data_IF_317131451918
#
_entry.id   IF_317131451918
#
_cell.length_a   1.000
_cell.length_b   1.000
_cell.length_c   1.000
_cell.angle_alpha   90.00
_cell.angle_beta   90.00
_cell.angle_gamma   90.00
#
_symmetry.space_group_name_H-M   'P 1'
#
loop_
_entity.id
_entity.type
_entity.pdbx_description
1 polymer ?
#
# COMPACT_ATOMS: atom_id res chain seq x y z
N UNK A 1 -19.41 24.97 -7.16
CA UNK A 1 -19.17 25.43 -5.10
C UNK A 1 -20.32 24.97 -4.68
N UNK A 2 -20.85 23.84 -3.58
CA UNK A 2 -22.03 23.82 -2.66
C UNK A 2 -21.08 24.95 -1.76
N UNK A 3 -22.58 25.73 -1.25
CA UNK A 3 -22.48 26.94 -0.54
C UNK A 3 -22.36 26.29 1.01
N UNK A 4 -21.29 26.55 1.63
CA UNK A 4 -21.09 26.23 3.12
C UNK A 4 -21.72 27.33 4.23
N UNK A 5 -22.03 28.25 3.38
CA UNK A 5 -22.75 29.03 4.81
C UNK A 5 -24.28 28.71 4.53
N UNK A 6 -24.69 28.19 3.05
CA UNK A 6 -25.95 27.41 3.12
C UNK A 6 -26.19 26.15 3.63
N UNK A 7 -25.50 25.58 3.52
CA UNK A 7 -25.03 24.41 3.97
C UNK A 7 -25.49 24.48 5.76
N UNK A 8 -24.53 25.11 6.86
CA UNK A 8 -24.25 25.46 7.92
C UNK A 8 -25.46 26.26 8.47
N UNK A 9 -26.05 27.42 7.17
CA UNK A 9 -27.32 28.00 7.91
C UNK A 9 -28.26 26.80 8.28
N UNK A 10 -28.92 26.02 7.08
CA UNK A 10 -30.03 24.61 7.04
C UNK A 10 -29.42 23.67 8.38
N UNK A 11 -28.61 23.57 8.42
CA UNK A 11 -27.75 22.80 9.50
C UNK A 11 -28.07 23.38 11.03
N UNK A 12 -28.17 24.89 11.42
CA UNK A 12 -27.85 24.92 11.93
C UNK A 12 -29.89 25.21 12.61
N UNK A 13 -30.19 25.54 11.63
CA UNK A 13 -31.96 25.75 11.74
C UNK A 13 -32.96 24.26 11.73
N UNK A 14 -32.36 23.16 11.63
CA UNK A 14 -32.95 22.15 11.42
C UNK A 14 -32.06 21.24 12.78
N UNK A 15 -31.01 21.42 13.31
CA UNK A 15 -30.14 20.28 14.22
C UNK A 15 -29.88 21.13 15.49
N UNK A 16 -30.04 20.89 16.52
CA UNK A 16 -29.86 21.51 17.84
C UNK A 16 -28.53 21.01 18.13
N UNK A 17 -27.62 21.78 18.77
CA UNK A 17 -26.36 21.71 19.23
C UNK A 17 -26.05 22.27 20.41
N UNK A 18 -25.07 21.51 21.42
CA UNK A 18 -24.61 21.80 22.68
C UNK A 18 -24.38 23.34 22.43
N UNK A 19 -24.53 23.89 23.48
CA UNK A 19 -23.75 25.55 23.61
C UNK A 19 -22.89 25.73 23.62
N UNK A 20 -21.98 24.28 23.70
CA UNK A 20 -20.41 24.55 24.52
C UNK A 20 -20.05 23.26 23.58
N UNK A 21 -19.70 22.95 22.77
CA UNK A 21 -18.92 21.83 21.48
C UNK A 21 -17.70 21.43 22.31
N UNK A 22 -17.46 20.10 22.22
CA UNK A 22 -16.27 19.52 22.56
C UNK A 22 -15.19 19.69 21.47
N UNK A 23 -14.15 19.79 21.61
CA UNK A 23 -13.24 19.96 20.94
C UNK A 23 -12.51 18.78 20.23
N UNK A 24 -13.10 17.84 19.03
CA UNK A 24 -12.50 16.55 18.83
C UNK A 24 -10.95 16.47 18.74
N UNK A 25 -10.54 15.15 18.71
CA UNK A 25 -9.12 14.34 18.38
C UNK A 25 -9.37 14.41 17.25
N UNK A 26 -9.97 14.24 16.18
CA UNK A 26 -9.87 14.13 14.61
C UNK A 26 -9.64 14.76 13.91
N UNK A 27 -8.65 14.33 12.99
CA UNK A 27 -7.95 12.67 12.88
C UNK A 27 -7.22 12.47 13.70
N UNK A 28 -7.51 11.28 14.21
CA UNK A 28 -6.55 10.72 15.11
C UNK A 28 -5.59 9.14 13.95
N UNK A 29 -4.34 9.76 14.30
CA UNK A 29 -3.24 9.28 13.55
C UNK A 29 -2.51 8.45 14.63
N UNK A 30 -2.36 6.81 14.05
CA UNK A 30 -1.40 6.26 14.78
C UNK A 30 -0.38 5.89 14.23
N UNK A 31 1.13 6.25 14.92
CA UNK A 31 2.53 6.51 14.36
C UNK A 31 3.07 4.91 13.90
N UNK A 32 3.73 4.42 12.77
CA UNK A 32 4.34 3.33 12.32
C UNK A 32 5.26 3.13 13.55
N UNK A 33 5.47 1.15 13.57
CA UNK A 33 6.20 1.19 14.49
C UNK A 33 7.05 0.94 13.26
N UNK A 34 8.71 1.22 13.99
CA UNK A 34 9.64 1.31 13.26
C UNK A 34 10.34 0.11 13.12
N UNK A 35 10.51 -0.24 11.97
CA UNK A 35 11.10 -1.60 11.78
C UNK A 35 12.26 -1.43 11.14
N UNK A 36 13.55 -1.81 12.04
CA UNK A 36 15.18 -1.63 12.29
C UNK A 36 15.79 -3.00 11.27
N UNK A 37 15.18 -3.93 11.14
CA UNK A 37 15.99 -5.44 10.99
C UNK A 37 15.30 -6.19 10.57
N UNK A 38 14.90 -6.97 9.44
CA UNK A 38 14.63 -8.30 9.13
C UNK A 38 13.77 -8.84 10.27
N UNK A 39 12.29 -8.94 10.33
CA UNK A 39 12.11 -9.90 11.28
C UNK A 39 10.69 -10.41 10.34
N UNK A 40 10.23 -11.75 10.90
CA UNK A 40 9.63 -12.85 10.72
C UNK A 40 8.42 -13.17 12.10
N UNK A 41 7.35 -12.13 11.68
CA UNK A 41 6.81 -12.38 12.60
C UNK A 41 5.76 -13.58 11.83
N UNK A 42 5.87 -14.91 13.40
CA UNK A 42 4.95 -16.10 12.56
C UNK A 42 3.56 -16.66 13.60
N UNK A 43 2.54 -16.74 13.27
CA UNK A 43 1.66 -16.83 13.89
C UNK A 43 1.31 -18.62 13.38
N UNK A 44 1.36 -19.70 13.64
CA UNK A 44 1.37 -20.99 13.53
C UNK A 44 -0.20 -21.27 13.50
N UNK A 45 -0.98 -21.61 12.64
CA UNK A 45 -2.17 -21.96 12.16
C UNK A 45 -2.17 -23.26 11.73
N UNK A 46 -2.18 -24.54 12.80
CA UNK A 46 -2.41 -26.05 12.03
C UNK A 46 -4.10 -26.64 11.23
N UNK A 47 -4.76 -25.35 10.86
CA UNK A 47 -5.91 -25.64 10.24
C UNK A 47 -5.45 -24.96 8.68
N UNK A 48 -4.71 -24.06 8.75
CA UNK A 48 -4.31 -23.11 7.44
C UNK A 48 -3.95 -24.27 6.04
N UNK A 49 -4.58 -24.03 5.36
CA UNK A 49 -4.41 -25.01 3.94
C UNK A 49 -3.60 -24.11 3.10
N UNK A 50 -3.28 -22.86 3.48
CA UNK A 50 -2.48 -21.98 2.17
C UNK A 50 -1.21 -21.12 3.45
N UNK A 51 -0.52 -20.49 2.89
CA UNK A 51 0.02 -19.32 3.93
C UNK A 51 -0.34 -18.16 3.79
N UNK A 52 -0.06 -17.55 4.63
CA UNK A 52 -0.61 -16.10 4.29
C UNK A 52 0.38 -15.15 4.36
N UNK A 53 1.10 -14.15 3.43
CA UNK A 53 2.23 -13.70 3.74
C UNK A 53 2.39 -12.71 3.58
N UNK A 54 2.59 -11.15 4.44
CA UNK A 54 2.71 -9.90 3.77
C UNK A 54 3.89 -9.53 4.37
N UNK A 55 4.55 -8.44 3.87
CA UNK A 55 5.64 -7.78 3.60
C UNK A 55 5.46 -6.37 3.78
N UNK A 56 5.67 -5.60 4.93
CA UNK A 56 5.79 -4.22 5.61
C UNK A 56 6.97 -3.73 5.52
N UNK A 57 7.19 -2.59 4.94
CA UNK A 57 8.30 -1.77 5.41
C UNK A 57 8.47 -0.22 5.47
N UNK A 58 8.34 0.34 6.43
CA UNK A 58 8.30 1.69 6.77
C UNK A 58 8.46 2.60 5.44
N UNK A 59 7.71 3.47 5.22
CA UNK A 59 8.22 4.36 4.19
C UNK A 59 8.78 6.09 4.72
N UNK A 60 9.41 6.79 3.47
CA UNK A 60 9.79 8.15 4.14
C UNK A 60 8.63 8.98 4.09
N UNK A 61 8.71 10.43 4.68
CA UNK A 61 7.91 10.82 4.80
C UNK A 61 6.99 11.11 2.94
N UNK A 62 5.68 11.44 3.34
CA UNK A 62 5.04 11.84 1.78
C UNK A 62 5.22 12.67 1.35
N UNK A 63 5.86 12.66 -0.28
CA UNK A 63 5.78 14.10 -0.66
C UNK A 63 4.73 14.09 -1.83
N UNK A 64 3.77 14.83 -2.01
CA UNK A 64 3.03 15.28 -2.33
C UNK A 64 3.10 15.66 -4.27
N UNK A 65 4.62 16.01 -4.38
CA UNK A 65 5.73 16.51 -5.05
C UNK A 65 5.41 15.43 -6.06
N UNK A 66 5.62 14.02 -5.53
CA UNK A 66 6.23 12.57 -6.01
C UNK A 66 5.17 12.02 -6.41
N UNK A 67 3.78 11.88 -6.17
CA UNK A 67 2.47 11.31 -5.86
C UNK A 67 2.41 10.61 -7.42
N UNK A 68 2.37 11.03 -8.20
CA UNK A 68 2.75 10.70 -9.59
C UNK A 68 3.60 9.44 -9.69
N UNK A 69 4.88 9.28 -9.11
CA UNK A 69 5.71 8.53 -9.17
C UNK A 69 4.99 7.11 -8.22
N UNK A 70 4.22 7.52 -7.20
CA UNK A 70 3.35 6.54 -6.34
C UNK A 70 2.81 5.49 -6.92
N UNK A 71 2.04 6.59 -8.00
CA UNK A 71 1.25 5.73 -8.58
C UNK A 71 1.50 4.76 -9.75
N UNK A 72 2.70 5.45 -10.33
CA UNK A 72 3.35 4.46 -11.07
C UNK A 72 3.81 3.90 -10.68
N UNK A 73 4.97 3.66 -9.20
CA UNK A 73 5.31 2.56 -9.35
C UNK A 73 4.31 1.08 -8.56
N UNK A 74 3.28 1.53 -8.30
CA UNK A 74 1.80 0.66 -7.58
C UNK A 74 1.55 0.07 -9.01
N UNK A 75 1.42 0.65 -10.26
CA UNK A 75 0.67 -0.12 -11.29
C UNK A 75 1.77 -0.85 -12.01
N UNK A 76 3.09 -0.38 -11.52
CA UNK A 76 4.62 -1.06 -12.45
C UNK A 76 4.94 -2.34 -11.57
N UNK A 77 5.06 -1.99 -10.23
CA UNK A 77 5.11 -3.33 -9.02
C UNK A 77 4.39 -3.85 -8.75
N UNK A 78 3.49 -2.93 -8.01
CA UNK A 78 2.15 -3.85 -7.07
C UNK A 78 1.47 -4.86 -7.83
N UNK A 79 0.61 -4.32 -8.53
CA UNK A 79 -0.89 -4.83 -8.88
C UNK A 79 -1.92 -4.40 -10.11
N UNK A 80 -1.31 -3.78 -11.15
CA UNK A 80 -1.89 -3.10 -12.29
C UNK A 80 -2.15 -4.42 -12.91
N UNK A 81 -2.29 -3.80 -14.58
CA UNK A 81 -2.82 -4.75 -15.47
C UNK A 81 -1.36 -5.85 -15.52
N UNK A 82 0.07 -5.41 -15.70
CA UNK A 82 0.86 -5.73 -15.88
C UNK A 82 2.07 -5.40 -14.78
N UNK A 83 2.06 -5.88 -13.55
CA UNK A 83 2.61 -5.32 -12.05
C UNK A 83 3.63 -6.36 -12.29
N UNK A 84 4.99 -6.25 -12.06
CA UNK A 84 5.84 -6.87 -11.91
C UNK A 84 5.31 -7.92 -10.35
N UNK A 85 4.66 -7.62 -9.40
CA UNK A 85 4.96 -9.17 -8.52
C UNK A 85 3.47 -9.92 -8.83
N UNK A 86 2.58 -9.59 -9.63
CA UNK A 86 1.37 -10.30 -10.00
C UNK A 86 2.10 -11.58 -11.22
N UNK A 87 2.98 -10.41 -12.19
CA UNK A 87 3.42 -11.58 -13.30
C UNK A 87 4.65 -12.14 -12.86
N UNK A 88 5.41 -12.08 -11.93
CA UNK A 88 6.71 -12.88 -11.08
C UNK A 88 5.92 -14.13 -10.40
N UNK A 89 4.86 -13.76 -9.86
CA UNK A 89 4.41 -15.00 -8.75
C UNK A 89 3.23 -15.79 -8.90
N UNK A 90 2.13 -14.87 -10.05
CA UNK A 90 1.03 -15.65 -10.36
C UNK A 90 1.06 -16.08 -11.76
N UNK A 91 1.82 -15.65 -12.91
CA UNK A 91 1.64 -15.81 -14.50
C UNK A 91 2.72 -16.88 -14.65
N UNK A 92 4.45 -16.45 -14.19
CA UNK A 92 5.47 -17.61 -14.71
C UNK A 92 5.31 -18.46 -13.83
N UNK A 93 4.90 -18.20 -12.45
CA UNK A 93 5.12 -19.81 -11.33
C UNK A 93 4.09 -20.40 -10.75
N UNK A 94 2.88 -19.89 -11.29
CA UNK A 94 1.35 -20.07 -10.71
C UNK A 94 1.43 -20.49 -9.33
N UNK A 95 2.58 -19.64 -8.66
CA UNK A 95 2.36 -19.78 -6.98
C UNK A 95 1.32 -19.29 -6.37
N UNK A 96 0.57 -18.35 -6.66
CA UNK A 96 -0.31 -17.65 -5.55
C UNK A 96 -1.56 -17.65 -5.85
N UNK A 97 -2.59 -17.92 -5.44
CA UNK A 97 -3.90 -17.16 -5.75
C UNK A 97 -4.27 -15.61 -5.96
N UNK A 98 -3.78 -15.12 -4.84
CA UNK A 98 -4.06 -13.76 -4.60
C UNK A 98 -2.42 -13.30 -4.46
N UNK A 99 -1.62 -12.46 -5.01
CA UNK A 99 -0.59 -11.52 -4.56
C UNK A 99 -0.89 -10.13 -4.93
N UNK A 100 0.01 -8.85 -4.59
CA UNK A 100 -0.21 -7.41 -4.85
C UNK A 100 1.17 -6.60 -3.73
N UNK A 101 0.96 -5.77 -4.27
CA UNK A 101 2.03 -4.59 -3.42
C UNK A 101 1.56 -3.25 -4.07
N UNK A 102 1.98 -2.72 -2.49
CA UNK A 102 1.42 -1.18 -3.17
C UNK A 102 2.32 -0.16 -2.37
N UNK A 103 2.99 1.02 -2.03
CA UNK A 103 3.86 1.80 -1.44
C UNK A 103 2.15 2.80 -1.35
N UNK A 104 1.76 2.84 -0.13
CA UNK A 104 0.64 3.53 0.50
C UNK A 104 0.53 4.72 0.82
N UNK A 105 0.14 5.82 0.23
CA UNK A 105 -0.08 7.43 0.74
C UNK A 105 -1.08 7.58 1.96
N UNK A 106 0.06 8.43 3.04
CA UNK A 106 -0.85 8.60 4.49
C UNK A 106 -2.04 9.41 4.20
N UNK A 107 -2.70 8.73 5.14
CA UNK A 107 -4.32 10.12 5.22
C UNK A 107 -4.41 11.56 5.15
N UNK A 108 -2.77 11.51 5.90
CA UNK A 108 -3.22 13.03 6.32
C UNK A 108 -1.80 13.54 6.04
N UNK A 109 -1.36 15.14 5.91
CA UNK A 109 -0.22 15.42 4.98
C UNK A 109 0.69 15.67 6.46
N UNK A 110 2.02 15.54 5.77
CA UNK A 110 3.14 15.39 6.84
C UNK A 110 2.94 14.12 7.52
N UNK A 111 2.65 13.07 7.33
CA UNK A 111 3.01 11.95 7.53
C UNK A 111 3.70 10.89 6.55
N UNK A 112 4.46 9.94 6.68
CA UNK A 112 5.34 8.78 6.05
C UNK A 112 4.13 8.39 5.54
N UNK A 113 4.54 7.40 4.50
CA UNK A 113 3.97 6.39 3.54
C UNK A 113 4.32 5.05 4.01
N UNK A 114 3.82 3.97 3.50
CA UNK A 114 4.28 2.99 4.09
C UNK A 114 3.81 1.77 2.89
N UNK A 115 4.83 0.99 2.75
CA UNK A 115 4.88 -0.28 1.78
C UNK A 115 4.24 -1.67 2.70
N UNK A 116 3.00 -1.94 1.41
CA UNK A 116 2.48 -3.21 2.50
C UNK A 116 2.61 -4.07 0.91
N UNK A 117 3.22 -5.40 0.75
CA UNK A 117 2.93 -6.47 0.08
C UNK A 117 2.16 -7.44 0.73
N UNK A 118 1.61 -9.00 -0.72
CA UNK A 118 0.86 -9.63 -0.04
C UNK A 118 1.09 -10.83 -0.62
N UNK A 119 1.20 -12.06 -0.21
CA UNK A 119 1.00 -13.17 -1.21
C UNK A 119 0.21 -14.02 0.05
N UNK A 120 -0.97 -14.94 -0.99
CA UNK A 120 -1.95 -16.40 -0.33
C UNK A 120 -1.26 -16.87 -1.30
N UNK A 121 -0.57 -17.77 -0.80
CA UNK A 121 0.06 -19.27 -1.53
C UNK A 121 -0.20 -20.50 -0.81
N UNK A 122 -0.06 -21.67 -1.34
CA UNK A 122 -0.03 -23.34 -0.86
C UNK A 122 1.67 -23.30 0.09
N UNK A 123 0.89 -24.15 1.29
CA UNK A 123 1.79 -24.24 1.89
C UNK A 123 3.23 -24.54 1.62
N UNK A 124 3.53 -25.33 0.71
CA UNK A 124 5.10 -25.97 0.12
C UNK A 124 5.14 -24.80 -1.01
N UNK A 125 4.71 -23.93 -1.04
CA UNK A 125 5.39 -22.85 -2.10
C UNK A 125 5.97 -21.50 -1.86
N UNK A 126 5.42 -22.01 0.43
CA UNK A 126 5.89 -20.68 0.81
C UNK A 126 7.27 -19.95 1.14
N UNK A 127 8.16 -21.41 0.84
CA UNK A 127 9.82 -20.87 0.55
C UNK A 127 10.15 -20.07 -0.76
N UNK A 128 9.27 -20.65 -2.14
CA UNK A 128 9.69 -19.88 -3.09
C UNK A 128 9.27 -18.65 -3.66
N UNK A 129 8.01 -18.61 -3.04
CA UNK A 129 6.94 -17.14 -2.93
C UNK A 129 7.80 -16.10 -2.05
N UNK A 130 8.53 -16.30 -1.28
CA UNK A 130 9.42 -15.60 -0.19
C UNK A 130 10.22 -15.11 -1.05
N UNK A 131 11.39 -15.83 -1.67
CA UNK A 131 12.47 -15.92 -2.31
C UNK A 131 12.45 -14.81 -3.35
N UNK A 132 11.12 -15.13 -4.40
CA UNK A 132 10.63 -14.19 -5.32
C UNK A 132 10.58 -13.11 -5.01
N UNK A 133 9.52 -12.83 -4.08
CA UNK A 133 9.18 -11.79 -3.32
C UNK A 133 10.19 -10.82 -3.08
N UNK A 134 11.11 -11.31 -2.21
CA UNK A 134 12.24 -11.03 -1.66
C UNK A 134 13.39 -10.26 -2.47
N UNK A 135 13.62 -11.21 -3.58
CA UNK A 135 14.26 -10.91 -4.75
C UNK A 135 13.69 -9.54 -5.61
N UNK A 136 12.40 -9.40 -5.66
CA UNK A 136 11.75 -8.07 -6.18
C UNK A 136 12.27 -6.79 -5.34
N UNK A 137 12.06 -7.28 -3.90
CA UNK A 137 12.00 -5.95 -3.15
C UNK A 137 13.78 -5.32 -2.84
N UNK A 138 15.04 -6.16 -3.28
CA UNK A 138 16.15 -6.51 -3.07
C UNK A 138 16.58 -5.52 -4.84
N UNK A 139 15.83 -6.21 -6.00
CA UNK A 139 16.15 -6.04 -7.36
C UNK A 139 14.79 -6.18 -8.25
N UNK A 140 14.47 -4.91 -8.28
CA UNK A 140 13.51 -4.29 -9.29
C UNK A 140 14.03 -4.75 -10.50
N UNK A 141 13.31 -5.34 -11.17
CA UNK A 141 13.55 -5.95 -12.91
C UNK A 141 12.82 -4.25 -13.66
N UNK A 142 13.67 -4.13 -14.57
CA UNK A 142 13.87 -2.81 -15.17
C UNK A 142 13.13 -3.01 -16.44
N UNK A 143 12.01 -2.62 -16.99
CA UNK A 143 11.55 -3.33 -17.94
C UNK A 143 10.93 -1.71 -18.57
N UNK A 144 11.58 -1.20 -19.31
CA UNK A 144 11.48 0.65 -19.91
C UNK A 144 10.54 0.29 -21.35
N UNK A 145 10.50 -0.35 -22.01
CA UNK A 145 9.99 -1.04 -22.70
C UNK A 145 8.25 -0.89 -22.39
N UNK A 146 8.01 -0.83 -21.40
CA UNK A 146 6.54 -0.54 -20.66
C UNK A 146 5.96 0.77 -20.71
N UNK A 147 6.54 1.05 -20.49
CA UNK A 147 6.66 2.94 -20.09
C UNK A 147 5.65 3.65 -20.71
N UNK A 148 5.32 3.07 -21.83
CA UNK A 148 4.46 3.77 -22.91
C UNK A 148 2.54 3.50 -22.30
N UNK A 149 2.93 2.03 -21.66
CA UNK A 149 1.99 0.96 -21.51
C UNK A 149 1.07 1.52 -20.06
N UNK A 150 2.58 1.96 -19.24
CA UNK A 150 2.43 2.23 -17.85
C UNK A 150 1.27 4.09 -17.35
N UNK A 151 2.05 4.79 -18.61
CA UNK A 151 0.96 6.14 -18.63
C UNK A 151 0.07 6.44 -19.43
N UNK A 152 -0.05 5.07 -20.18
CA UNK A 152 -1.55 4.96 -20.55
C UNK A 152 -2.67 4.50 -19.52
N UNK A 153 -2.06 3.27 -18.65
CA UNK A 153 -2.86 3.07 -17.59
C UNK A 153 -3.24 4.05 -16.76
N UNK A 154 -2.59 4.90 -15.88
CA UNK A 154 -2.62 5.79 -15.31
C UNK A 154 -3.53 6.85 -15.62
N UNK A 155 -3.46 7.37 -16.63
CA UNK A 155 -3.83 8.22 -17.32
C UNK A 155 -5.34 7.62 -17.45
N UNK A 156 -5.78 6.27 -17.67
CA UNK A 156 -6.93 5.56 -17.55
C UNK A 156 -7.45 5.77 -16.43
N UNK A 157 -6.84 5.18 -15.57
CA UNK A 157 -7.50 5.06 -14.33
C UNK A 157 -7.68 6.38 -13.69
N UNK A 158 -7.43 7.72 -13.85
CA UNK A 158 -7.81 9.02 -13.80
C UNK A 158 -9.03 9.14 -14.96
N UNK A 159 -9.31 9.05 -15.53
CA UNK A 159 -10.12 9.05 -16.32
C UNK A 159 -11.49 8.24 -16.17
N UNK A 160 -11.14 7.23 -15.49
CA UNK A 160 -12.49 6.34 -15.20
C UNK A 160 -12.54 6.38 -13.46
N UNK A 161 -11.38 6.66 -12.47
CA UNK A 161 -12.24 6.68 -11.40
C UNK A 161 -12.67 7.96 -10.43
N UNK A 162 -13.68 8.48 -11.42
CA UNK A 162 -14.18 9.66 -10.46
C UNK A 162 -14.99 8.97 -9.50
N UNK A 163 -15.49 10.01 -8.33
CA UNK A 163 -15.88 9.43 -7.15
C UNK A 163 -17.69 9.36 -7.51
N UNK A 164 -18.61 8.72 -6.95
CA UNK A 164 -19.61 8.53 -7.46
C UNK A 164 -20.47 10.29 -6.50
N UNK A 165 -21.28 9.86 -6.66
CA UNK A 165 -22.12 11.66 -6.10
C UNK A 165 -22.22 11.61 -4.44
N UNK A 166 -22.21 10.37 -3.93
CA UNK A 166 -22.44 9.76 -2.65
C UNK A 166 -21.13 9.91 -1.56
N UNK A 167 -19.93 9.75 -2.05
CA UNK A 167 -18.59 10.14 -2.16
C UNK A 167 -17.81 10.97 -2.50
N UNK A 168 -18.56 11.70 -3.27
CA UNK A 168 -17.79 13.25 -3.76
C UNK A 168 -17.66 13.52 -2.55
N UNK A 169 -17.82 14.47 -1.52
CA UNK A 169 -17.82 15.34 -0.30
C UNK A 169 -16.73 14.78 0.34
N UNK A 170 -16.53 13.19 0.65
CA UNK A 170 -15.78 12.50 1.19
C UNK A 170 -14.17 12.53 0.49
N UNK A 171 -14.52 11.98 -0.80
CA UNK A 171 -13.07 12.23 -1.17
C UNK A 171 -12.64 13.19 -1.36
N UNK A 172 -13.18 14.60 -1.35
CA UNK A 172 -12.92 16.00 -1.52
C UNK A 172 -11.98 16.05 0.01
N UNK A 173 -12.74 15.92 0.94
CA UNK A 173 -12.14 16.14 2.36
C UNK A 173 -11.22 15.43 2.45
N UNK A 174 -10.89 13.95 1.60
CA UNK A 174 -10.10 13.45 1.82
C UNK A 174 -8.24 13.53 1.66
N UNK A 175 -8.94 14.76 0.42
CA UNK A 175 -7.59 15.56 -0.52
C UNK A 175 -7.01 16.21 0.02
N UNK A 176 -8.04 16.98 0.91
CA UNK A 176 -7.68 18.52 1.59
C UNK A 176 -6.93 18.06 2.87
N UNK A 177 -7.31 16.84 3.28
CA UNK A 177 -6.36 15.92 4.14
C UNK A 177 -4.72 15.83 3.99
N UNK A 178 -4.75 15.22 2.88
CA UNK A 178 -3.47 14.71 2.48
C UNK A 178 -2.76 16.07 1.87
N UNK A 179 -3.58 16.94 1.74
CA UNK A 179 -2.97 18.72 1.32
C UNK A 179 -3.08 18.86 0.16
N UNK A 180 -3.93 18.58 -1.06
CA UNK A 180 -4.40 18.85 -2.16
C UNK A 180 -5.43 19.94 -1.85
N UNK A 181 -4.90 20.86 -2.98
CA UNK A 181 -6.00 22.41 -2.76
C UNK A 181 -6.69 22.63 -3.99
N UNK A 182 -6.77 21.57 -5.16
CA UNK A 182 -7.84 21.13 -6.23
C UNK A 182 -7.82 19.84 -6.29
N UNK A 183 -8.46 19.32 -7.70
CA UNK A 183 -8.69 17.72 -8.28
C UNK A 183 -7.04 17.13 -8.26
N UNK A 184 -6.48 15.91 -7.73
CA UNK A 184 -5.13 15.93 -7.98
C UNK A 184 -5.22 15.16 -9.12
N UNK A 185 -5.99 14.96 -10.10
CA UNK A 185 -6.14 14.40 -11.33
C UNK A 185 -5.89 15.31 -12.40
N UNK A 186 -5.51 16.53 -12.49
CA UNK A 186 -5.53 17.50 -13.20
C UNK A 186 -3.98 17.92 -12.95
N UNK A 187 -3.42 17.59 -12.21
CA UNK A 187 -2.19 17.74 -11.77
C UNK A 187 -1.38 16.49 -12.09
N UNK A 188 -1.78 15.48 -12.08
CA UNK A 188 -1.36 13.95 -12.44
C UNK A 188 -0.99 13.35 -13.86
N UNK A 189 -2.55 13.94 -14.60
CA UNK A 189 -2.32 13.84 -16.12
C UNK A 189 -0.80 14.52 -16.39
N UNK A 190 -0.72 16.00 -16.28
CA UNK A 190 0.53 16.47 -16.85
C UNK A 190 1.47 16.28 -16.25
N UNK A 191 1.95 15.46 -15.28
CA UNK A 191 2.79 14.61 -14.50
C UNK A 191 3.02 12.84 -15.23
N UNK A 192 1.82 12.60 -15.58
CA UNK A 192 2.08 11.09 -16.14
C UNK A 192 2.74 11.21 -17.86
N UNK A 193 2.37 12.33 -18.18
CA UNK A 193 2.49 12.39 -19.95
C UNK A 193 4.41 13.34 -19.70
N UNK A 194 5.15 13.66 -19.04
CA UNK A 194 6.28 13.66 -18.77
C UNK A 194 6.95 12.83 -17.88
N UNK A 195 6.12 11.48 -17.03
CA UNK A 195 6.78 10.18 -16.30
C UNK A 195 7.86 9.94 -17.27
N UNK A 196 9.06 9.95 -16.47
CA UNK A 196 10.03 8.71 -17.45
C UNK A 196 10.74 7.50 -15.66
N UNK A 197 10.92 6.63 -16.68
CA UNK A 197 11.08 5.25 -15.71
C UNK A 197 12.34 5.63 -15.06
N UNK A 198 13.35 6.60 -15.09
CA UNK A 198 14.32 6.85 -14.07
C UNK A 198 13.49 7.31 -12.43
N UNK A 199 12.52 8.07 -12.88
CA UNK A 199 11.85 8.88 -11.89
C UNK A 199 11.01 7.85 -10.75
N UNK A 200 10.54 6.41 -11.93
CA UNK A 200 9.90 5.34 -11.36
C UNK A 200 11.23 4.58 -10.08
N UNK A 201 12.40 4.21 -10.98
CA UNK A 201 13.81 3.69 -10.81
C UNK A 201 14.21 4.43 -9.16
N UNK A 202 14.42 5.70 -9.33
CA UNK A 202 14.78 6.36 -8.14
C UNK A 202 13.36 6.48 -6.91
N UNK A 203 12.14 6.84 -6.88
CA UNK A 203 11.39 5.99 -5.91
C UNK A 203 11.46 4.56 -5.26
N UNK A 204 11.25 3.51 -6.51
CA UNK A 204 12.10 2.76 -5.79
C UNK A 204 13.67 2.78 -4.64
N UNK A 205 14.29 2.97 -5.31
CA UNK A 205 15.72 3.07 -4.72
C UNK A 205 15.60 3.86 -3.40
N UNK A 206 14.49 5.05 -3.10
CA UNK A 206 14.30 5.81 -2.34
C UNK A 206 13.47 5.04 -1.04
N UNK A 207 12.08 4.64 -1.60
CA UNK A 207 11.16 3.93 -0.99
C UNK A 207 11.41 2.56 -0.32
N UNK A 208 12.13 1.72 -0.98
CA UNK A 208 11.56 0.43 -1.08
C UNK A 208 13.41 -0.40 -0.79
N UNK A 209 14.41 -0.17 -1.74
CA UNK A 209 15.46 -0.50 -1.88
C UNK A 209 15.86 -0.69 -0.56
N UNK A 210 16.73 -1.83 -0.50
CA UNK A 210 17.74 -2.13 1.25
C UNK A 210 17.12 -1.68 2.44
N UNK A 211 15.84 -1.44 2.00
CA UNK A 211 15.36 -1.26 3.19
C UNK A 211 14.56 -2.71 4.34
N UNK A 212 14.63 -2.43 5.59
CA UNK A 212 14.51 -3.61 6.57
C UNK A 212 12.96 -4.02 6.31
N UNK A 213 12.38 -5.54 6.28
CA UNK A 213 10.98 -5.94 6.09
C UNK A 213 10.85 -6.40 7.10
N UNK A 214 9.65 -6.51 7.47
CA UNK A 214 8.81 -6.77 8.51
C UNK A 214 7.64 -7.98 7.93
N UNK A 215 8.19 -9.24 8.10
CA UNK A 215 7.50 -10.23 6.66
C UNK A 215 6.21 -11.07 7.61
N UNK A 216 5.39 -10.77 8.36
CA UNK A 216 4.18 -11.21 8.73
C UNK A 216 3.69 -13.23 7.93
N UNK A 217 3.92 -13.90 8.81
CA UNK A 217 3.34 -15.23 7.90
C UNK A 217 2.27 -15.84 8.68
N UNK A 218 0.99 -16.32 8.85
CA UNK A 218 0.11 -17.02 8.85
C UNK A 218 0.15 -18.95 8.29
N UNK A 219 0.27 -19.45 8.91
CA UNK A 219 0.13 -20.84 8.47
C UNK A 219 0.52 -21.99 9.31
N UNK A 220 0.42 -23.59 8.51
CA UNK A 220 0.93 -24.75 9.49
C UNK A 220 1.85 -25.01 9.49
N UNK A 221 2.67 -24.70 10.72
CA UNK A 221 4.23 -25.07 10.45
C UNK A 221 4.17 -26.32 10.72
N UNK A 222 3.78 -27.26 10.81
CA UNK A 222 4.13 -28.70 10.14
C UNK A 222 4.47 -28.71 8.55
N UNK A 223 3.44 -28.10 7.84
CA UNK A 223 3.79 -27.99 5.90
C UNK A 223 5.13 -26.75 6.06
N UNK A 224 5.75 -26.21 6.91
CA UNK A 224 5.98 -24.62 6.09
C UNK A 224 8.07 -24.98 6.63
N UNK A 225 8.53 -25.01 5.85
CA UNK A 225 10.19 -24.92 5.87
C UNK A 225 10.20 -24.04 6.68
N UNK A 226 10.55 -24.15 8.13
CA UNK A 226 10.75 -23.04 8.82
C UNK A 226 12.49 -22.97 8.83
N UNK A 227 13.31 -23.47 8.49
CA UNK A 227 14.66 -23.06 8.42
C UNK A 227 15.04 -22.14 6.88
N UNK A 228 14.50 -22.35 6.17
CA UNK A 228 14.48 -21.54 5.20
C UNK A 228 13.63 -20.82 4.73
N UNK A 229 12.58 -19.96 5.90
CA UNK A 229 11.83 -19.07 6.48
C UNK A 229 12.77 -18.14 7.28
N UNK A 230 13.56 -18.92 8.01
CA UNK A 230 14.83 -18.07 9.42
C UNK A 230 15.88 -17.35 8.41
N UNK A 231 15.73 -17.78 6.94
CA UNK A 231 17.31 -16.99 6.39
C UNK A 231 16.55 -15.34 5.92
N UNK A 232 15.55 -15.17 6.12
CA UNK A 232 15.08 -13.76 5.68
C UNK A 232 15.07 -12.70 6.90
N UNK A 233 15.11 -13.34 8.29
CA UNK A 233 15.36 -12.69 9.64
C UNK A 233 14.72 -13.27 10.96
N UNK A 234 15.18 -12.44 12.03
CA UNK A 234 14.89 -13.38 13.35
C UNK A 234 13.20 -13.73 12.94
N UNK A 235 12.89 -15.21 13.31
CA UNK A 235 11.50 -15.77 13.58
C UNK A 235 11.27 -15.17 15.64
N UNK A 236 10.33 -14.50 15.06
CA UNK A 236 9.18 -13.89 15.90
C UNK A 236 7.93 -14.68 16.04
N UNK A 237 7.57 -15.83 17.43
CA UNK A 237 6.36 -16.60 17.08
C UNK A 237 5.26 -15.44 18.03
N UNK A 238 4.37 -15.42 17.56
CA UNK A 238 2.69 -15.04 17.64
C UNK A 238 1.99 -15.68 17.86
N UNK A 239 1.25 -15.82 19.38
CA UNK A 239 0.63 -16.42 19.91
C UNK A 239 -1.09 -16.16 19.32
N UNK A 240 -1.88 -17.28 18.53
CA UNK A 240 -3.28 -16.43 17.95
C UNK A 240 -3.93 -15.43 18.64
N UNK A 241 -4.10 -16.07 19.91
CA UNK A 241 -5.03 -15.59 21.14
C UNK A 241 -4.04 -13.62 21.62
N UNK A 242 -3.00 -13.21 21.07
CA UNK A 242 -2.48 -11.87 21.39
C UNK A 242 -3.65 -11.39 20.27
N UNK A 243 -3.60 -11.51 19.33
CA UNK A 243 -3.78 -10.61 17.70
C UNK A 243 -5.27 -9.78 18.25
N UNK A 244 -5.97 -10.58 18.99
CA UNK A 244 -7.56 -10.26 19.59
C UNK A 244 -7.58 -9.20 20.73
N UNK A 245 -6.74 -9.87 21.35
CA UNK A 245 -6.71 -8.89 22.68
C UNK A 245 -6.59 -7.12 22.15
N UNK A 246 -7.68 -6.53 22.84
CA UNK A 246 -8.16 -5.43 22.79
C UNK A 246 -7.37 -4.21 23.81
#
# INVERSE_FOLDING_TARGET
MYDADKALMIIKNNLSFAETLKATKSPVFIEDIPIKENTVYFVNDPKALQSQIYFLLNGNAFDLAQDAYYDAFNDYFGGGFSGLVVQEIREYRSMAYSTGATLKTPPLKNKNNFFVGYIGTQADKTSEALDVFMGLLREMPLKTDRLQVLKSSLMQEIYSSRPDFRELSQTVNEWQLQGYTDDPGKIKIEKFKNLTFEGVNKLYESEIKNKPVAICIVGDKSRLDMAHIAKYGTIVNIKKKMLYKK
#
